data_IF_439712942601
#
_entry.id   IF_439712942601
#
_cell.length_a   1.000
_cell.length_b   1.000
_cell.length_c   1.000
_cell.angle_alpha   90.00
_cell.angle_beta   90.00
_cell.angle_gamma   90.00
#
_symmetry.space_group_name_H-M   'P 1'
#
loop_
_entity.id
_entity.type
_entity.pdbx_description
1 polymer ?
#
# COMPACT_ATOMS: atom_id res chain seq x y z
N UNK A 1 28.36 -68.01 7.08
CA UNK A 1 27.12 -67.44 6.01
C UNK A 1 26.08 -66.66 5.82
N UNK A 2 25.29 -66.03 7.04
CA UNK A 2 24.39 -65.22 7.43
C UNK A 2 24.48 -63.56 7.66
N UNK A 3 25.63 -63.26 7.60
CA UNK A 3 25.83 -61.64 7.72
C UNK A 3 25.57 -61.41 6.14
N UNK A 4 25.57 -61.13 5.14
CA UNK A 4 25.34 -60.58 3.79
C UNK A 4 24.03 -60.10 3.60
N UNK A 5 22.62 -61.33 4.09
CA UNK A 5 21.73 -60.74 3.59
C UNK A 5 20.63 -59.83 4.10
N UNK A 6 21.65 -59.07 5.58
CA UNK A 6 20.69 -58.20 6.41
C UNK A 6 21.14 -56.91 5.87
N UNK A 7 22.01 -56.38 5.29
CA UNK A 7 22.45 -55.04 4.36
C UNK A 7 21.44 -54.57 3.84
N UNK A 8 21.00 -55.42 2.74
CA UNK A 8 20.21 -55.09 1.77
C UNK A 8 18.80 -54.46 1.86
N UNK A 9 18.08 -55.31 3.18
CA UNK A 9 17.04 -55.15 3.84
C UNK A 9 17.19 -53.78 4.50
N UNK A 10 18.04 -53.51 5.61
CA UNK A 10 18.20 -52.60 6.11
C UNK A 10 18.02 -50.92 5.44
N UNK A 11 18.92 -51.25 4.37
CA UNK A 11 18.51 -49.92 3.25
C UNK A 11 17.70 -49.64 2.68
N UNK A 12 16.78 -50.92 2.32
CA UNK A 12 15.46 -50.55 1.63
C UNK A 12 14.55 -50.15 2.78
N UNK A 13 14.26 -50.77 3.88
CA UNK A 13 14.04 -50.19 5.53
C UNK A 13 13.87 -48.93 5.74
N UNK A 14 15.40 -48.35 5.40
CA UNK A 14 15.54 -47.24 5.74
C UNK A 14 14.95 -45.91 4.09
N UNK A 15 15.18 -46.31 3.31
CA UNK A 15 14.84 -45.97 1.97
C UNK A 15 12.87 -45.44 2.52
N UNK A 16 12.54 -46.68 2.46
CA UNK A 16 10.72 -46.90 3.15
C UNK A 16 10.51 -45.76 4.20
N UNK A 17 11.32 -46.07 5.33
CA UNK A 17 10.68 -45.07 6.06
C UNK A 17 11.07 -43.25 5.92
N UNK A 18 12.32 -43.35 5.01
CA UNK A 18 12.19 -41.90 4.85
C UNK A 18 11.27 -41.58 3.57
N UNK A 19 10.90 -42.10 3.06
CA UNK A 19 9.92 -41.85 2.22
C UNK A 19 8.31 -41.41 2.67
N UNK A 20 8.21 -42.13 3.81
CA UNK A 20 7.36 -42.27 4.48
C UNK A 20 6.91 -41.07 5.38
N UNK A 21 8.31 -40.49 6.53
CA UNK A 21 8.74 -39.72 6.58
C UNK A 21 8.41 -37.97 5.61
N UNK A 22 8.65 -37.92 4.63
CA UNK A 22 8.78 -37.09 3.55
C UNK A 22 7.23 -36.69 2.86
N UNK A 23 6.69 -38.13 2.99
CA UNK A 23 5.50 -37.63 2.64
C UNK A 23 4.16 -37.12 4.21
N UNK A 24 4.91 -37.93 5.25
CA UNK A 24 4.29 -36.97 6.27
C UNK A 24 4.24 -35.75 6.59
N UNK A 25 5.59 -35.37 6.23
CA UNK A 25 6.02 -34.04 6.38
C UNK A 25 5.39 -33.09 5.54
N UNK A 26 5.00 -33.51 4.45
CA UNK A 26 4.30 -33.16 3.17
C UNK A 26 2.95 -32.86 3.20
N UNK A 27 2.07 -33.71 4.16
CA UNK A 27 1.31 -33.95 4.72
C UNK A 27 0.75 -32.79 5.61
N UNK A 28 1.76 -32.63 6.62
CA UNK A 28 1.48 -32.07 7.87
C UNK A 28 1.83 -30.52 7.41
N UNK A 29 2.84 -30.35 6.57
CA UNK A 29 2.71 -28.92 5.58
C UNK A 29 2.05 -28.34 5.30
N UNK A 30 0.76 -29.17 4.84
CA UNK A 30 -0.48 -29.21 4.12
C UNK A 30 -1.44 -28.76 4.83
N UNK A 31 -1.44 -29.64 5.85
CA UNK A 31 -2.33 -29.84 7.16
C UNK A 31 -2.04 -28.01 8.04
N UNK A 32 -1.07 -27.30 8.40
CA UNK A 32 -0.50 -26.66 8.81
C UNK A 32 -1.00 -25.15 7.69
N UNK A 33 -0.62 -25.38 6.46
CA UNK A 33 -1.14 -24.33 5.51
C UNK A 33 -2.39 -24.47 5.33
N UNK A 34 -3.15 -25.38 5.46
CA UNK A 34 -5.10 -25.33 5.29
C UNK A 34 -5.19 -25.00 6.80
N UNK A 35 -4.89 -25.44 7.57
CA UNK A 35 -5.33 -24.43 9.13
C UNK A 35 -5.20 -22.69 9.04
N UNK A 36 -3.51 -22.52 8.47
CA UNK A 36 -3.51 -21.00 8.26
C UNK A 36 -4.75 -20.48 7.70
N UNK A 37 -4.77 -21.10 6.20
CA UNK A 37 -5.70 -20.97 4.99
C UNK A 37 -7.27 -20.86 5.94
N UNK A 38 -7.55 -21.38 6.88
CA UNK A 38 -9.05 -21.65 7.29
C UNK A 38 -8.66 -20.33 8.42
N UNK A 39 -7.99 -20.01 9.25
CA UNK A 39 -7.92 -18.93 10.13
C UNK A 39 -8.17 -17.70 9.03
N UNK A 40 -7.40 -17.77 7.94
CA UNK A 40 -7.23 -16.27 7.28
C UNK A 40 -8.63 -16.25 6.28
N UNK A 41 -9.15 -17.70 5.76
CA UNK A 41 -10.52 -17.30 5.40
C UNK A 41 -11.51 -16.53 6.27
N UNK A 42 -11.13 -15.77 7.47
CA UNK A 42 -11.92 -15.63 8.08
C UNK A 42 -12.35 -14.15 8.72
N UNK A 43 -11.72 -13.52 8.05
CA UNK A 43 -10.95 -12.02 8.04
C UNK A 43 -12.38 -11.33 7.56
N UNK A 44 -13.77 -10.98 8.58
CA UNK A 44 -14.79 -10.31 8.43
C UNK A 44 -14.22 -8.66 8.31
N UNK A 45 -14.83 -7.77 7.18
CA UNK A 45 -14.69 -6.31 7.08
C UNK A 45 -14.28 -6.26 9.41
N UNK A 46 -15.74 -6.21 9.84
CA UNK A 46 -16.37 -6.17 11.27
C UNK A 46 -14.60 -6.66 12.49
N UNK A 47 -13.93 -7.06 11.71
CA UNK A 47 -12.75 -7.35 12.88
C UNK A 47 -11.72 -6.60 12.63
N UNK A 48 -11.49 -6.24 11.33
CA UNK A 48 -10.41 -4.87 11.04
C UNK A 48 -11.02 -3.78 11.15
N UNK A 49 -12.12 -3.06 11.76
CA UNK A 49 -12.99 -2.29 11.78
C UNK A 49 -12.37 -1.42 13.11
N UNK A 50 -12.02 -0.08 13.70
CA UNK A 50 -12.51 0.77 12.30
C UNK A 50 -11.26 0.30 11.25
N UNK A 51 -11.66 0.72 10.25
CA UNK A 51 -10.57 0.44 9.03
C UNK A 51 -9.28 2.14 8.89
N UNK A 52 -8.15 1.26 9.40
CA UNK A 52 -6.82 2.58 9.46
C UNK A 52 -6.03 2.81 8.24
N UNK A 53 -6.11 3.88 7.21
CA UNK A 53 -5.53 3.86 5.65
C UNK A 53 -4.35 4.35 5.91
N UNK A 54 -2.79 3.45 5.93
CA UNK A 54 -2.00 3.80 6.26
C UNK A 54 -1.76 4.33 4.47
N UNK A 55 -1.68 5.99 3.85
CA UNK A 55 -0.68 5.99 2.48
C UNK A 55 0.25 6.82 2.60
N UNK A 56 1.18 5.39 1.72
CA UNK A 56 2.65 6.30 1.45
C UNK A 56 2.60 7.13 0.35
N UNK A 57 3.33 8.19 -0.07
CA UNK A 57 3.71 8.93 -1.15
C UNK A 57 3.33 7.56 -2.24
N UNK A 58 2.77 8.05 -3.00
CA UNK A 58 2.75 7.92 -4.36
C UNK A 58 2.02 6.29 -4.60
N UNK A 59 2.07 6.04 -3.66
CA UNK A 59 1.24 4.36 -3.97
C UNK A 59 -0.12 4.47 -3.86
N UNK A 60 -0.67 5.09 -4.62
CA UNK A 60 -2.14 5.51 -5.30
C UNK A 60 -2.85 5.89 -4.26
N UNK A 61 -3.56 7.19 -4.39
CA UNK A 61 -4.12 7.74 -3.43
C UNK A 61 -5.93 7.80 -3.90
N UNK A 62 -5.62 6.94 -5.08
CA UNK A 62 -7.32 6.47 -5.35
C UNK A 62 -8.04 5.27 -4.57
N UNK A 63 -7.19 4.86 -3.85
CA UNK A 63 -7.32 3.55 -2.95
C UNK A 63 -8.60 4.12 -1.94
N UNK A 64 -8.23 5.67 -1.31
CA UNK A 64 -9.26 5.99 -0.91
C UNK A 64 -10.80 5.66 -1.31
N UNK A 65 -11.00 5.50 -2.53
CA UNK A 65 -12.52 5.30 -3.38
C UNK A 65 -12.97 3.80 -2.94
N UNK A 66 -12.38 2.92 -2.83
CA UNK A 66 -12.07 1.38 -2.30
C UNK A 66 -12.79 1.52 -0.88
N UNK A 67 -11.92 2.32 0.38
CA UNK A 67 -12.33 2.62 1.83
C UNK A 67 -13.96 3.21 1.62
N UNK A 68 -13.75 4.32 0.78
CA UNK A 68 -15.27 4.74 1.36
C UNK A 68 -16.71 4.14 0.56
N UNK A 69 -16.06 3.51 -0.45
CA UNK A 69 -17.82 2.77 -0.69
C UNK A 69 -17.77 1.70 -0.29
N UNK A 70 -16.90 1.24 1.05
CA UNK A 70 -17.58 0.02 1.60
C UNK A 70 -18.45 0.27 2.36
N UNK A 71 -19.77 -0.36 2.41
CA UNK A 71 -20.72 -0.82 3.28
C UNK A 71 -20.79 -0.12 4.35
N UNK A 72 -21.51 0.96 4.44
CA UNK A 72 -21.52 1.93 6.13
C UNK A 72 -20.37 2.78 6.42
N UNK A 73 -19.41 2.76 5.40
CA UNK A 73 -17.79 3.61 5.77
C UNK A 73 -18.55 5.11 5.83
N UNK A 74 -18.77 5.64 4.79
CA UNK A 74 -18.78 6.90 3.86
C UNK A 74 -20.14 6.41 3.52
N UNK A 75 -21.34 6.55 3.74
CA UNK A 75 -22.73 6.00 3.26
C UNK A 75 -23.29 7.46 2.39
N UNK A 76 -22.70 8.99 2.58
CA UNK A 76 -22.65 10.09 2.21
C UNK A 76 -22.02 10.59 1.11
N UNK A 77 -21.28 9.26 0.52
CA UNK A 77 -19.95 9.67 -0.32
C UNK A 77 -20.45 8.63 -0.78
N UNK A 78 -21.22 7.62 -1.48
CA UNK A 78 -21.60 6.32 -1.41
C UNK A 78 -21.54 6.43 -3.42
N UNK A 79 -21.91 7.62 -4.04
CA UNK A 79 -22.13 7.43 -5.19
C UNK A 79 -21.32 8.41 -5.86
N UNK A 80 -20.26 8.65 -5.50
CA UNK A 80 -19.48 9.81 -6.64
C UNK A 80 -18.12 8.94 -5.89
N UNK A 81 -17.51 8.90 -7.18
CA UNK A 81 -15.89 8.97 -6.77
C UNK A 81 -15.08 10.70 -6.06
N UNK A 82 -14.52 9.85 -5.20
CA UNK A 82 -13.58 10.99 -4.49
C UNK A 82 -12.10 11.15 -5.75
N UNK A 83 -12.22 12.82 -5.85
CA UNK A 83 -10.95 12.96 -6.91
C UNK A 83 -11.26 14.72 -6.88
N UNK A 84 -10.51 15.69 -7.90
CA UNK A 84 -10.16 17.02 -7.62
C UNK A 84 -11.41 17.34 -7.93
N UNK A 85 -12.23 17.34 -8.96
CA UNK A 85 -13.80 17.72 -8.83
C UNK A 85 -14.58 17.48 -8.59
N UNK A 86 -14.60 16.62 -7.64
CA UNK A 86 -15.95 16.09 -6.60
C UNK A 86 -15.66 16.95 -5.26
N UNK A 87 -14.62 16.92 -4.68
CA UNK A 87 -13.65 17.68 -3.52
C UNK A 87 -13.59 18.84 -4.05
N UNK A 88 -13.07 19.76 -5.25
CA UNK A 88 -12.27 20.77 -5.29
C UNK A 88 -10.87 20.71 -4.44
N UNK A 89 -10.53 22.04 -4.58
CA UNK A 89 -8.92 22.22 -3.84
C UNK A 89 -7.78 21.77 -5.02
N UNK A 90 -7.93 21.51 -5.70
CA UNK A 90 -6.70 21.38 -6.92
C UNK A 90 -6.24 19.86 -6.80
N UNK A 91 -4.87 19.99 -6.83
CA UNK A 91 -3.94 18.78 -6.52
C UNK A 91 -3.90 18.60 -4.70
N UNK A 92 -4.80 19.01 -4.04
CA UNK A 92 -4.52 18.59 -2.68
C UNK A 92 -5.86 18.62 -2.01
N UNK A 93 -6.59 18.07 -2.88
CA UNK A 93 -7.81 17.56 -2.67
C UNK A 93 -8.02 16.40 -1.59
N UNK A 94 -7.28 15.40 -1.30
CA UNK A 94 -6.81 14.40 -0.64
C UNK A 94 -7.08 14.74 0.82
N UNK A 95 -6.04 16.15 0.81
CA UNK A 95 -5.56 16.68 2.18
C UNK A 95 -6.88 17.52 2.42
N UNK A 96 -7.89 18.17 1.71
CA UNK A 96 -8.69 19.09 1.94
C UNK A 96 -10.07 17.97 2.26
N UNK A 97 -9.86 16.73 1.86
CA UNK A 97 -11.35 15.94 2.24
C UNK A 97 -11.11 15.53 3.39
N UNK A 98 -9.71 14.25 3.51
CA UNK A 98 -9.42 14.30 5.25
C UNK A 98 -10.12 14.96 6.23
N UNK A 99 -9.42 16.53 5.82
CA UNK A 99 -9.22 17.46 6.75
C UNK A 99 -10.89 18.10 7.05
N UNK A 100 -11.58 18.15 6.29
CA UNK A 100 -13.03 18.89 6.25
C UNK A 100 -14.31 18.16 5.80
N UNK A 101 -13.80 16.86 5.53
CA UNK A 101 -15.12 16.57 4.92
C UNK A 101 -15.32 15.01 5.56
N UNK A 102 -13.89 14.18 5.73
CA UNK A 102 -14.19 12.92 6.05
C UNK A 102 -14.61 12.59 7.62
N UNK A 103 -14.66 13.48 8.55
CA UNK A 103 -15.26 13.71 10.17
C UNK A 103 -16.72 13.62 10.27
N UNK A 104 -16.91 14.40 8.59
CA UNK A 104 -18.37 14.49 8.70
C UNK A 104 -19.47 13.52 7.80
N UNK A 105 -18.72 12.79 7.03
CA UNK A 105 -19.21 12.09 6.36
C UNK A 105 -18.72 10.81 6.34
N UNK A 106 -18.07 10.47 7.21
CA UNK A 106 -17.19 8.84 7.35
C UNK A 106 -17.87 8.33 8.94
N UNK A 107 -18.22 6.86 8.93
CA UNK A 107 -18.39 6.76 10.45
C UNK A 107 -17.23 5.86 11.47
N UNK A 108 -17.11 6.90 12.28
CA UNK A 108 -15.68 6.45 12.99
C UNK A 108 -15.28 5.01 13.67
N UNK A 109 -16.50 4.49 13.55
CA UNK A 109 -16.34 2.88 14.25
C UNK A 109 -16.07 1.85 12.62
N UNK A 110 -16.26 2.79 11.43
CA UNK A 110 -16.08 2.00 10.55
C UNK A 110 -14.81 2.20 9.33
N UNK A 111 -14.64 3.95 9.87
CA UNK A 111 -13.05 3.54 8.80
C UNK A 111 -12.64 5.19 9.74
N UNK A 112 -11.35 5.26 10.50
CA UNK A 112 -10.98 6.35 11.04
C UNK A 112 -10.25 6.86 10.40
N UNK A 113 -10.64 8.09 9.95
CA UNK A 113 -9.71 9.42 9.30
C UNK A 113 -8.46 9.62 9.87
N UNK A 114 -7.15 9.59 9.24
CA UNK A 114 -5.89 9.95 9.82
C UNK A 114 -6.08 11.39 10.60
N UNK A 115 -5.53 11.20 11.89
CA UNK A 115 -4.86 12.43 12.50
C UNK A 115 -3.49 12.58 12.88
N UNK A 116 -3.08 13.86 13.15
CA UNK A 116 -3.52 15.04 12.33
C UNK A 116 -3.97 14.55 10.49
N UNK A 117 -4.45 14.93 10.51
CA UNK A 117 -5.25 15.15 8.88
C UNK A 117 -3.95 15.57 7.99
N UNK A 118 -3.46 14.02 7.81
CA UNK A 118 -2.61 14.59 7.12
C UNK A 118 -2.44 13.19 5.74
N UNK A 119 -2.05 13.30 5.13
CA UNK A 119 -2.11 12.19 4.07
C UNK A 119 -0.91 11.08 3.95
N UNK A 120 0.01 11.63 4.56
CA UNK A 120 0.99 11.02 4.61
C UNK A 120 2.09 10.58 5.99
N UNK A 121 0.43 10.31 7.05
CA UNK A 121 0.95 10.12 8.64
C UNK A 121 1.71 8.98 9.24
N UNK A 122 2.28 8.94 9.60
CA UNK A 122 2.78 7.50 10.04
C UNK A 122 1.85 6.36 11.27
N UNK A 123 2.78 5.50 11.17
CA UNK A 123 1.64 4.36 11.92
C UNK A 123 2.15 5.55 13.63
N UNK A 124 1.29 6.06 14.49
CA UNK A 124 1.32 6.60 15.62
C UNK A 124 1.12 5.37 16.91
N UNK A 125 0.40 4.84 16.54
CA UNK A 125 0.13 3.32 17.88
C UNK A 125 -0.41 2.59 17.06
N UNK A 126 1.11 1.67 16.37
CA UNK A 126 0.77 0.53 16.26
C UNK A 126 0.18 -0.67 17.24
N UNK A 127 0.06 -0.81 18.73
CA UNK A 127 -0.20 -1.13 19.61
C UNK A 127 -2.01 -1.44 19.17
N UNK A 128 -2.80 -0.45 19.59
CA UNK A 128 -3.99 0.16 19.07
C UNK A 128 -4.30 -0.05 17.40
N UNK A 129 -3.42 0.03 16.16
CA UNK A 129 -4.07 -0.52 15.20
C UNK A 129 -3.74 -1.29 14.72
N UNK A 130 -2.86 -2.38 14.92
CA UNK A 130 -2.65 -3.65 14.52
C UNK A 130 -3.86 -4.52 14.43
N UNK A 131 -3.93 -5.13 13.44
CA UNK A 131 -5.05 -5.94 12.67
C UNK A 131 -5.75 -4.74 12.01
N UNK A 132 -6.01 -3.71 12.06
CA UNK A 132 -7.26 -2.87 11.20
C UNK A 132 -6.23 -1.66 10.36
N UNK A 133 -4.67 -1.87 9.81
CA UNK A 133 -4.32 -0.70 9.49
C UNK A 133 -4.15 -1.58 7.59
N UNK A 134 -4.73 -0.52 6.68
CA UNK A 134 -5.28 -1.32 5.54
C UNK A 134 -3.90 -0.12 4.45
N UNK A 135 -3.34 -0.65 3.34
CA UNK A 135 -2.57 0.24 2.78
C UNK A 135 -2.09 -0.50 1.59
N UNK A 136 -2.25 0.67 0.65
CA UNK A 136 -1.29 -0.09 -0.88
C UNK A 136 0.29 0.36 -0.73
N UNK A 137 0.65 -0.78 -1.06
CA UNK A 137 2.37 -0.94 -1.88
C UNK A 137 2.61 -0.41 -2.69
N UNK A 138 3.98 -0.18 -3.17
CA UNK A 138 4.46 0.05 -4.80
C UNK A 138 6.14 -0.12 -4.61
N UNK A 139 6.82 -0.61 -5.34
CA UNK A 139 8.13 -1.03 -5.61
C UNK A 139 8.95 -0.08 -5.27
N UNK A 140 9.90 0.16 -4.74
CA UNK A 140 10.28 1.44 -4.29
C UNK A 140 10.90 1.83 -5.35
N UNK A 141 11.73 1.94 -6.47
CA UNK A 141 12.24 2.64 -7.06
C UNK A 141 11.45 2.87 -8.34
N UNK A 142 10.14 2.19 -8.43
CA UNK A 142 8.99 2.84 -9.05
C UNK A 142 7.87 4.14 -8.06
N UNK A 143 8.57 3.79 -7.13
CA UNK A 143 7.72 4.97 -6.13
C UNK A 143 8.63 6.21 -5.81
N UNK A 144 10.02 5.97 -5.87
CA UNK A 144 11.13 6.94 -5.97
C UNK A 144 10.79 7.90 -7.25
N UNK A 145 10.72 7.17 -9.00
CA UNK A 145 10.56 7.90 -9.83
C UNK A 145 9.22 8.60 -9.71
N UNK A 146 7.48 7.63 -9.67
CA UNK A 146 7.07 8.42 -9.18
C UNK A 146 6.97 9.44 -8.73
N UNK A 147 7.88 9.92 -7.70
CA UNK A 147 7.51 10.94 -6.49
C UNK A 147 8.56 12.25 -7.52
N UNK A 148 9.39 11.44 -8.27
CA UNK A 148 10.32 12.67 -9.13
C UNK A 148 9.59 13.61 -10.44
N UNK A 149 9.10 12.18 -11.17
CA UNK A 149 8.06 13.20 -12.05
C UNK A 149 6.77 13.47 -11.78
N UNK A 150 6.99 13.47 -10.99
CA UNK A 150 5.11 14.46 -10.22
C UNK A 150 5.57 15.77 -9.62
N UNK A 151 5.09 16.53 -11.15
CA UNK A 151 5.52 18.05 -11.40
C UNK A 151 4.51 18.78 -9.93
N UNK A 152 3.68 18.27 -9.09
CA UNK A 152 3.63 18.61 -7.89
C UNK A 152 4.27 18.60 -6.42
N UNK A 153 5.51 17.57 -6.84
CA UNK A 153 6.44 17.38 -6.29
C UNK A 153 7.97 17.82 -6.73
N UNK A 154 7.91 19.37 -6.89
CA UNK A 154 8.53 20.09 -7.71
C UNK A 154 9.83 20.55 -6.44
N UNK A 155 10.76 19.46 -5.71
CA UNK A 155 11.57 19.61 -4.88
C UNK A 155 12.39 20.05 -5.40
N UNK A 156 12.70 21.87 -5.72
CA UNK A 156 14.33 22.71 -5.78
C UNK A 156 14.34 22.04 -4.93
N UNK A 157 16.14 22.43 -4.72
CA UNK A 157 16.71 22.50 -3.56
C UNK A 157 16.74 23.30 -2.51
N UNK A 158 15.47 22.65 -1.60
CA UNK A 158 14.91 23.75 -0.40
C UNK A 158 16.50 23.79 0.56
N UNK A 159 17.22 25.12 0.68
CA UNK A 159 18.08 25.26 1.91
C UNK A 159 17.26 25.87 2.97
N UNK A 160 17.50 25.24 3.81
CA UNK A 160 17.06 25.88 5.37
C UNK A 160 16.21 27.33 5.69
N UNK A 161 16.26 27.90 4.92
CA UNK A 161 16.08 29.63 5.01
C UNK A 161 14.44 29.45 4.48
N UNK A 162 13.86 29.01 4.12
CA UNK A 162 12.07 28.54 3.11
C UNK A 162 11.12 27.98 3.93
N UNK A 163 12.04 27.09 4.62
CA UNK A 163 11.43 26.66 5.69
C UNK A 163 10.50 27.30 6.97
N UNK A 164 11.10 28.82 7.59
CA UNK A 164 11.14 29.34 8.42
C UNK A 164 10.29 30.27 7.62
N UNK A 165 9.61 30.89 6.22
CA UNK A 165 9.00 31.80 6.57
C UNK A 165 7.70 31.57 5.39
N UNK A 166 7.29 30.36 4.89
CA UNK A 166 6.28 30.57 3.96
C UNK A 166 4.90 29.19 4.24
N UNK A 167 5.29 28.44 5.40
CA UNK A 167 4.08 27.56 5.30
C UNK A 167 2.56 27.80 5.90
N UNK A 168 2.62 29.41 5.87
CA UNK A 168 0.51 29.06 6.17
C UNK A 168 0.06 28.82 4.92
N UNK A 169 0.51 27.80 3.92
CA UNK A 169 -0.43 27.73 3.06
C UNK A 169 -0.43 25.63 2.77
N UNK A 170 -1.45 25.87 2.76
CA UNK A 170 -1.69 24.09 3.25
C UNK A 170 -1.41 23.06 2.58
N UNK A 171 -0.27 23.58 1.02
CA UNK A 171 -0.46 22.58 -0.13
C UNK A 171 0.63 23.50 -0.90
N UNK A 172 1.42 22.45 -1.67
CA UNK A 172 2.97 22.88 -2.07
C UNK A 172 2.62 22.98 -3.23
N UNK A 173 1.36 22.21 -4.33
CA UNK A 173 1.47 22.22 -5.52
C UNK A 173 0.34 23.48 -5.98
N UNK A 174 0.00 24.68 -4.97
CA UNK A 174 -0.84 26.34 -5.59
C UNK A 174 0.04 27.19 -6.08
N UNK A 175 0.98 27.04 -5.39
CA UNK A 175 2.40 28.46 -5.81
C UNK A 175 3.30 28.34 -7.38
N UNK A 176 2.53 29.08 -8.23
CA UNK A 176 3.39 29.33 -9.28
C UNK A 176 4.75 29.31 -9.09
N UNK A 177 5.10 30.16 -7.79
CA UNK A 177 6.67 30.13 -7.85
C UNK A 177 7.48 28.82 -7.42
N UNK A 178 6.72 27.76 -6.66
CA UNK A 178 6.93 26.63 -6.24
C UNK A 178 7.10 25.47 -7.80
N UNK A 179 6.53 26.01 -8.74
CA UNK A 179 6.31 25.05 -9.96
C UNK A 179 7.42 25.76 -11.13
N UNK A 180 7.85 26.72 -10.35
CA UNK A 180 9.01 27.91 -11.60
C UNK A 180 10.48 27.35 -10.89
N UNK A 181 10.37 27.14 -9.70
CA UNK A 181 11.55 26.32 -9.15
C UNK A 181 12.39 24.99 -10.20
N UNK A 182 14.24 25.23 -10.19
CA UNK A 182 14.20 23.66 -10.72
C UNK A 182 14.58 22.66 -10.13
N UNK A 183 14.07 21.12 -10.42
CA UNK A 183 14.41 20.09 -9.65
C UNK A 183 15.74 19.87 -9.12
N UNK A 184 15.70 19.45 -8.10
CA UNK A 184 16.98 18.75 -7.72
C UNK A 184 17.37 17.57 -8.29
N UNK A 185 18.95 17.36 -8.23
CA UNK A 185 19.27 16.36 -9.58
C UNK A 185 18.52 14.88 -8.63
N UNK A 186 18.29 13.79 -9.58
CA UNK A 186 17.24 12.74 -9.52
C UNK A 186 18.08 11.55 -7.97
N UNK A 187 19.71 11.56 -8.09
CA UNK A 187 20.49 11.04 -7.30
C UNK A 187 20.03 11.38 -5.82
N UNK A 188 19.96 13.05 -5.46
CA UNK A 188 19.85 13.36 -4.45
C UNK A 188 18.28 13.51 -3.57
N UNK A 189 17.24 13.35 -4.61
CA UNK A 189 15.63 12.96 -4.70
C UNK A 189 15.69 11.97 -4.01
N UNK A 190 16.71 10.57 -4.61
CA UNK A 190 16.22 9.45 -4.05
C UNK A 190 16.75 8.95 -2.98
N UNK A 191 17.97 9.61 -2.58
CA UNK A 191 18.30 9.61 -1.25
C UNK A 191 17.96 10.10 -0.15
N UNK A 192 17.26 11.45 -0.07
CA UNK A 192 16.23 11.79 0.53
C UNK A 192 14.87 11.00 0.68
N UNK A 193 14.59 10.15 -0.28
CA UNK A 193 13.37 9.70 0.01
C UNK A 193 13.18 8.62 0.12
N UNK A 194 14.92 7.82 0.56
CA UNK A 194 14.86 6.50 0.75
C UNK A 194 14.40 5.90 2.33
N UNK A 195 14.04 4.77 2.31
CA UNK A 195 13.02 4.55 3.68
C UNK A 195 11.71 5.20 4.17
N UNK A 196 11.17 5.66 3.04
CA UNK A 196 9.81 6.20 3.59
C UNK A 196 8.90 5.91 4.07
N UNK A 197 8.37 4.34 3.04
CA UNK A 197 7.85 3.58 3.86
C UNK A 197 8.26 3.18 5.46
N UNK A 198 9.51 2.23 5.42
CA UNK A 198 9.95 2.37 6.35
C UNK A 198 9.73 3.28 7.69
N UNK A 199 9.94 4.54 7.14
CA UNK A 199 9.54 5.70 8.28
C UNK A 199 8.05 5.94 8.93
N UNK A 200 7.16 5.60 7.88
CA UNK A 200 5.43 5.50 8.40
C UNK A 200 5.34 4.55 9.56
N UNK A 201 5.68 3.05 8.86
CA UNK A 201 5.49 2.14 10.00
C UNK A 201 5.92 2.05 11.15
N UNK A 202 7.20 2.85 11.32
CA UNK A 202 7.89 2.51 12.90
C UNK A 202 8.07 3.74 13.62
N UNK A 203 7.70 4.92 13.01
CA UNK A 203 8.14 6.18 13.92
C UNK A 203 6.51 6.49 14.72
N UNK A 204 6.31 6.72 15.92
CA UNK A 204 5.41 6.49 16.77
C UNK A 204 5.21 7.73 17.00
N UNK A 205 5.90 8.87 17.55
CA UNK A 205 6.01 10.11 17.68
C UNK A 205 6.81 11.10 16.32
N UNK A 206 5.81 11.42 15.27
CA UNK A 206 7.00 11.55 14.29
C UNK A 206 7.04 13.29 14.66
N UNK A 207 7.97 13.84 14.23
CA UNK A 207 8.66 15.53 14.43
C UNK A 207 8.28 16.35 13.14
N UNK A 208 8.50 14.90 12.34
CA UNK A 208 8.59 15.78 10.62
C UNK A 208 7.30 14.54 10.18
N UNK A 209 6.85 15.33 8.88
CA UNK A 209 6.00 14.30 8.02
C UNK A 209 7.25 13.55 7.09
N UNK A 210 6.50 12.51 6.55
CA UNK A 210 7.66 11.39 5.20
C UNK A 210 8.18 12.51 4.42
N UNK A 211 7.98 13.49 4.00
CA UNK A 211 8.37 13.86 2.85
C UNK A 211 9.18 14.81 2.92
N UNK A 212 9.53 14.93 4.68
CA UNK A 212 10.37 16.19 5.25
C UNK A 212 11.95 15.65 5.08
N UNK A 213 12.45 16.56 4.30
CA UNK A 213 14.10 16.18 4.07
C UNK A 213 14.75 15.73 5.46
N UNK A 214 14.34 16.29 6.80
CA UNK A 214 14.92 16.38 7.68
C UNK A 214 14.23 15.20 8.54
N UNK A 215 13.51 14.57 8.11
CA UNK A 215 13.26 13.48 9.17
C UNK A 215 14.72 12.31 9.23
N UNK A 216 14.27 12.05 10.30
CA UNK A 216 15.34 10.61 10.92
C UNK A 216 15.73 9.81 9.76
N UNK A 217 16.59 9.62 9.42
CA UNK A 217 16.98 8.35 8.75
C UNK A 217 16.92 7.35 9.37
N UNK A 218 15.74 6.32 8.37
CA UNK A 218 15.54 5.01 9.02
C UNK A 218 16.73 4.00 8.88
N UNK A 219 17.12 3.25 9.73
CA UNK A 219 18.20 1.94 9.21
C UNK A 219 17.38 0.44 8.75
N UNK A 220 18.23 0.01 8.22
CA UNK A 220 17.30 -2.01 7.71
C UNK A 220 17.49 -2.80 8.98
N UNK A 221 17.31 -2.37 10.38
CA UNK A 221 16.66 -2.75 11.44
C UNK A 221 15.62 -2.14 12.06
N UNK A 222 15.38 -1.05 11.45
CA UNK A 222 14.14 -0.23 11.15
C UNK A 222 13.03 -1.22 10.21
N UNK A 223 13.64 -1.35 9.02
CA UNK A 223 12.87 -2.11 7.90
C UNK A 223 12.87 -3.29 8.26
N UNK A 224 13.35 -4.07 9.41
CA UNK A 224 12.70 -5.58 9.29
C UNK A 224 11.91 -5.42 10.58
N UNK A 225 11.94 -3.91 11.58
CA UNK A 225 10.38 -4.15 12.15
C UNK A 225 9.61 -3.80 11.42
N UNK A 226 9.70 -2.78 10.43
CA UNK A 226 8.44 -1.86 9.41
C UNK A 226 7.58 -3.55 8.91
N UNK A 227 8.72 -4.50 8.09
CA UNK A 227 8.17 -5.54 7.83
C UNK A 227 8.00 -6.55 8.44
N UNK A 228 7.86 -6.49 9.35
CA UNK A 228 7.10 -7.19 10.80
C UNK A 228 5.97 -6.66 10.66
N UNK A 229 5.84 -5.44 10.82
CA UNK A 229 4.51 -4.66 11.49
C UNK A 229 3.33 -4.76 10.07
N UNK A 230 4.06 -5.25 8.57
CA UNK A 230 3.05 -5.09 7.65
C UNK A 230 2.58 -6.61 7.55
N UNK A 231 3.66 -7.83 8.01
CA UNK A 231 3.18 -8.92 8.05
C UNK A 231 1.66 -9.22 9.15
N UNK A 232 2.19 -8.76 10.57
CA UNK A 232 1.42 -8.87 11.60
C UNK A 232 0.22 -8.01 11.86
N UNK A 233 0.17 -6.74 11.36
CA UNK A 233 -0.52 -5.89 11.28
C UNK A 233 -1.39 -5.25 10.53
N UNK A 234 -1.25 -5.57 9.32
CA UNK A 234 -2.09 -4.91 8.56
C UNK A 234 -3.40 -6.28 8.04
N UNK A 235 -4.79 -5.48 7.99
CA UNK A 235 -6.20 -6.15 7.66
C UNK A 235 -5.70 -6.48 6.14
N UNK A 236 -5.31 -5.18 5.50
CA UNK A 236 -5.52 -5.71 4.08
C UNK A 236 -4.19 -4.82 3.13
N UNK A 237 -3.39 -6.00 2.40
CA UNK A 237 -2.35 -5.12 1.65
C UNK A 237 -2.46 -5.94 0.36
N UNK A 238 -2.30 -4.22 -0.34
CA UNK A 238 -2.04 -4.46 -1.92
C UNK A 238 -1.45 -3.95 -2.62
N UNK A 239 -1.13 -3.46 -3.89
CA UNK A 239 0.26 -3.26 -4.25
C UNK A 239 -0.17 -2.60 -5.87
N UNK A 240 0.27 -1.26 -5.89
CA UNK A 240 0.11 -0.35 -7.13
C UNK A 240 0.48 -0.72 -8.68
N UNK A 241 0.94 -1.92 -8.77
CA UNK A 241 1.47 -2.34 -9.55
C UNK A 241 0.63 -3.70 -10.40
N UNK A 242 -0.60 -3.97 -8.90
CA UNK A 242 -1.71 -5.24 -9.13
C UNK A 242 -2.83 -4.65 -8.90
N UNK A 243 -2.73 -3.02 -9.36
CA UNK A 243 -3.92 -1.81 -8.68
C UNK A 243 -5.59 -3.01 -8.54
N UNK A 244 -5.72 -3.72 -10.31
CA UNK A 244 -6.70 -4.31 -10.22
C UNK A 244 -7.16 -5.63 -9.36
N UNK A 245 -6.10 -6.35 -9.43
CA UNK A 245 -6.47 -7.82 -8.61
C UNK A 245 -6.07 -7.19 -6.76
N UNK A 246 -5.65 -6.18 -6.77
CA UNK A 246 -5.94 -5.25 -5.06
C UNK A 246 -6.86 -4.92 -4.86
N UNK A 247 -7.66 -4.47 -5.70
CA UNK A 247 -9.03 -4.00 -6.00
C UNK A 247 -9.91 -5.31 -5.63
N UNK A 248 -10.29 -6.29 -6.18
CA UNK A 248 -10.86 -7.20 -6.39
C UNK A 248 -10.29 -7.94 -5.09
N UNK A 249 -8.91 -8.34 -4.80
CA UNK A 249 -9.01 -8.73 -3.44
C UNK A 249 -9.31 -8.02 -2.32
N UNK A 250 -9.56 -6.67 -1.89
CA UNK A 250 -10.10 -6.15 -1.19
C UNK A 250 -11.51 -6.64 -0.89
N UNK A 251 -12.52 -6.32 -1.61
CA UNK A 251 -13.67 -6.74 -1.93
C UNK A 251 -13.85 -8.11 -1.92
N UNK A 252 -13.16 -9.12 -2.14
CA UNK A 252 -13.08 -10.44 -1.88
C UNK A 252 -12.84 -10.75 -0.16
N UNK A 253 -12.02 -9.96 0.57
CA UNK A 253 -11.55 -10.15 1.88
C UNK A 253 -12.76 -9.50 2.66
N UNK A 254 -13.27 -8.04 2.35
CA UNK A 254 -13.89 -7.77 3.33
C UNK A 254 -15.78 -7.13 2.82
N UNK A 255 -16.03 -7.71 1.58
CA UNK A 255 -17.20 -8.12 0.90
C UNK A 255 -17.92 -6.56 0.30
N UNK A 256 -18.94 -6.31 -0.06
CA UNK A 256 -18.97 -5.35 -1.37
C UNK A 256 -19.19 -5.75 -2.71
N UNK A 257 -19.51 -4.94 -3.50
CA UNK A 257 -19.07 -4.56 -4.51
C UNK A 257 -17.82 -3.90 -5.46
N UNK A 258 -17.48 -4.52 -6.39
CA UNK A 258 -16.56 -3.28 -6.79
C UNK A 258 -16.92 -2.23 -7.42
N UNK A 259 -16.87 -1.06 -7.69
CA UNK A 259 -17.80 0.12 -8.21
C UNK A 259 -16.55 0.59 -9.45
N UNK A 260 -16.69 1.15 -10.65
CA UNK A 260 -16.06 1.83 -11.29
C UNK A 260 -15.35 2.52 -10.43
N UNK A 261 -15.47 3.44 -9.75
CA UNK A 261 -14.97 4.31 -9.36
C UNK A 261 -13.61 4.23 -8.55
N UNK A 262 -13.16 3.36 -8.45
CA UNK A 262 -12.26 2.65 -7.86
C UNK A 262 -11.21 2.43 -8.78
N UNK A 263 -11.40 2.13 -9.73
CA UNK A 263 -10.60 2.06 -10.93
C UNK A 263 -9.87 3.69 -11.67
N UNK A 264 -10.83 4.61 -10.89
CA UNK A 264 -10.32 6.02 -11.42
C UNK A 264 -8.83 6.22 -11.21
N UNK A 265 -7.81 6.81 -12.01
CA UNK A 265 -6.68 7.61 -11.42
C UNK A 265 -7.01 8.86 -11.13
N UNK A 266 -7.81 8.60 -9.83
CA UNK A 266 -7.64 10.83 -9.39
C UNK A 266 -6.76 11.21 -9.19
N UNK A 267 -5.63 11.24 -9.48
CA UNK A 267 -4.45 11.89 -9.30
C UNK A 267 -3.21 10.97 -10.61
N UNK A 268 -3.89 11.79 -11.81
CA UNK A 268 -2.96 11.36 -12.93
C UNK A 268 -1.09 11.61 -12.80
N UNK A 269 -0.33 11.25 -13.10
CA UNK A 269 0.98 12.21 -13.52
C UNK A 269 0.74 12.95 -13.95
N UNK A 270 1.35 14.02 -14.39
CA UNK A 270 1.26 15.90 -14.90
C UNK A 270 2.38 15.22 -16.06
N UNK A 271 3.03 14.44 -16.03
CA UNK A 271 4.03 13.69 -17.01
C UNK A 271 3.44 13.16 -18.28
N UNK A 272 1.81 13.27 -18.08
CA UNK A 272 1.04 12.30 -18.72
C UNK A 272 1.16 11.11 -19.29
N UNK A 273 2.11 10.69 -18.03
CA UNK A 273 2.37 8.98 -18.24
C UNK A 273 0.93 8.29 -17.44
N UNK A 274 0.47 7.27 -17.83
CA UNK A 274 -0.21 6.05 -17.89
C UNK A 274 0.29 5.68 -16.42
N UNK A 275 -0.53 4.80 -15.58
CA UNK A 275 -0.42 4.49 -14.42
C UNK A 275 -0.56 2.67 -14.72
N UNK A 276 -0.60 2.19 -16.20
CA UNK A 276 -0.55 1.20 -16.48
C UNK A 276 1.45 0.90 -16.70
N UNK A 277 2.02 1.86 -17.18
CA UNK A 277 3.45 1.55 -17.60
C UNK A 277 4.10 2.00 -15.84
N UNK A 278 5.43 1.57 -16.44
CA UNK A 278 6.68 1.39 -15.54
C UNK A 278 7.14 2.59 -15.92
N UNK A 279 8.11 2.95 -14.76
CA UNK A 279 9.22 4.48 -15.18
C UNK A 279 10.61 3.09 -15.35
N UNK A 280 11.29 3.52 -16.33
CA UNK A 280 12.91 3.01 -16.88
C UNK A 280 13.84 3.23 -15.55
N UNK A 281 13.69 2.55 -14.90
CA UNK A 281 14.88 2.20 -13.44
C UNK A 281 16.06 2.62 -14.07
N UNK A 282 16.63 2.43 -15.03
CA UNK A 282 18.21 2.92 -15.86
C UNK A 282 18.37 3.78 -15.11
N UNK A 283 17.36 5.09 -15.18
CA UNK A 283 17.68 6.67 -14.55
C UNK A 283 18.41 6.57 -13.12
N UNK A 284 17.47 5.86 -12.37
CA UNK A 284 18.66 5.33 -11.22
C UNK A 284 19.97 5.24 -11.22
N UNK A 285 20.79 4.87 -12.27
CA UNK A 285 22.05 4.93 -12.47
C UNK A 285 22.74 3.73 -11.45
N UNK A 286 21.36 2.24 -11.30
CA UNK A 286 22.23 1.33 -10.21
C UNK A 286 21.75 1.50 -8.60
N UNK A 287 21.41 2.95 -8.39
CA UNK A 287 21.23 3.15 -7.24
C UNK A 287 19.68 2.62 -7.02
N UNK A 288 19.00 1.92 -5.50
CA UNK A 288 18.17 1.12 -5.22
C UNK A 288 17.58 1.46 -3.77
N UNK A 289 16.44 2.05 -3.28
CA UNK A 289 16.14 1.43 -1.93
C UNK A 289 16.25 0.49 -1.41
N UNK A 290 17.16 0.08 -0.90
CA UNK A 290 17.36 -1.17 0.24
C UNK A 290 17.08 -1.09 1.22
N UNK A 291 16.55 -0.14 1.93
CA UNK A 291 15.59 0.19 3.36
C UNK A 291 14.07 -0.44 2.91
N UNK A 292 13.26 0.26 1.97
CA UNK A 292 11.97 0.24 1.47
C UNK A 292 11.91 -1.10 1.05
N UNK A 293 13.02 -1.83 0.15
CA UNK A 293 12.87 -2.71 -0.76
C UNK A 293 12.55 -4.05 0.69
N UNK A 294 12.93 -4.15 1.83
CA UNK A 294 12.48 -4.83 2.64
C UNK A 294 11.70 -4.74 3.29
N UNK A 295 10.60 -3.66 3.26
CA UNK A 295 9.12 -3.90 3.69
C UNK A 295 8.23 -4.24 2.48
N UNK A 296 8.87 -3.69 1.07
CA UNK A 296 7.71 -3.95 0.00
C UNK A 296 8.16 -5.55 -0.18
N UNK A 297 9.01 -6.23 -0.23
CA UNK A 297 9.18 -7.61 0.00
C UNK A 297 8.24 -8.61 1.00
N UNK A 298 7.93 -7.68 2.18
CA UNK A 298 6.54 -8.52 2.78
C UNK A 298 5.69 -8.26 2.69
N UNK A 299 5.42 -7.03 1.98
CA UNK A 299 3.64 -6.56 1.64
C UNK A 299 3.67 -7.73 -0.03
N UNK A 300 4.57 -7.67 -0.63
CA UNK A 300 4.50 -8.69 -1.52
C UNK A 300 3.88 -10.40 -1.11
N UNK A 301 5.25 -10.47 -0.18
CA UNK A 301 4.49 -11.94 0.64
C UNK A 301 3.05 -12.05 1.09
N UNK A 302 2.23 -11.29 1.80
CA UNK A 302 1.49 -10.92 2.45
C UNK A 302 0.35 -10.61 1.33
N UNK A 303 0.68 -9.83 0.04
CA UNK A 303 -0.76 -9.99 -1.11
C UNK A 303 -0.43 -11.46 -1.92
N UNK A 304 0.68 -11.82 -2.01
CA UNK A 304 0.33 -13.18 -2.54
C UNK A 304 -0.64 -14.65 -1.73
N UNK A 305 -0.36 -14.12 -0.48
CA UNK A 305 -0.79 -15.43 0.08
C UNK A 305 -1.71 -14.54 0.24
N UNK A 306 -2.23 -13.56 0.40
CA UNK A 306 -4.27 -13.40 0.62
C UNK A 306 -4.23 -13.62 -0.94
N UNK A 307 -3.94 -13.30 -2.14
CA UNK A 307 -4.55 -14.00 -3.36
C UNK A 307 -5.00 -15.42 -3.16
N UNK A 308 -3.93 -16.77 -2.59
CA UNK A 308 -4.09 -17.89 -2.17
C UNK A 308 -5.26 -17.87 -1.65
N UNK A 309 -5.21 -17.11 -0.39
CA UNK A 309 -6.38 -17.80 0.40
C UNK A 309 -7.80 -17.37 0.18
N UNK A 310 -8.03 -16.23 -0.47
CA UNK A 310 -9.07 -15.39 -0.63
C UNK A 310 -9.66 -15.55 -2.46
N UNK A 311 -8.64 -17.35 -3.36
CA UNK A 311 -8.86 -17.39 -4.32
C UNK A 311 -9.05 -16.17 -5.60
N UNK A 312 -8.56 -15.31 -5.49
CA UNK A 312 -7.91 -14.25 -6.41
C UNK A 312 -7.17 -14.11 -7.65
N UNK A 313 -7.66 -14.41 -8.55
CA UNK A 313 -6.88 -14.62 -10.17
C UNK A 313 -7.81 -13.51 -11.06
N UNK A 314 -7.08 -13.69 -12.12
CA UNK A 314 -7.68 -12.94 -13.40
C UNK A 314 -8.66 -12.82 -13.29
N UNK A 315 -9.22 -14.34 -13.41
CA UNK A 315 -10.64 -15.23 -13.92
C UNK A 315 -11.49 -15.09 -12.89
N UNK A 316 -10.87 -15.43 -11.56
CA UNK A 316 -12.32 -15.32 -10.71
C UNK A 316 -12.64 -13.27 -10.12
N UNK A 317 -11.97 -12.90 -10.91
CA UNK A 317 -12.32 -11.22 -10.54
C UNK A 317 -12.86 -10.42 -11.69
N UNK A 318 -13.30 -10.80 -12.61
CA UNK A 318 -14.09 -10.47 -14.02
C UNK A 318 -15.42 -9.85 -13.71
N UNK A 319 -15.97 -10.23 -12.84
CA UNK A 319 -17.08 -9.30 -12.35
C UNK A 319 -16.84 -7.72 -11.94
N UNK A 320 -15.46 -7.73 -11.20
CA UNK A 320 -14.68 -6.53 -10.56
C UNK A 320 -14.53 -5.66 -12.19
N UNK A 321 -13.49 -6.50 -12.95
CA UNK A 321 -13.17 -6.04 -14.11
C UNK A 321 -14.41 -5.29 -15.51
N UNK A 322 -15.45 -6.13 -14.74
CA UNK A 322 -16.54 -5.44 -15.91
C UNK A 322 -17.26 -4.06 -15.33
N UNK A 323 -17.26 -3.54 -13.67
CA UNK A 323 -17.35 -2.66 -13.58
C UNK A 323 -16.09 -1.44 -14.03
N UNK A 324 -14.78 -1.49 -14.43
CA UNK A 324 -14.15 -0.83 -14.70
C UNK A 324 -14.02 -0.64 -15.75
N UNK A 325 -14.74 -1.50 -17.18
CA UNK A 325 -15.05 -0.50 -18.49
C UNK A 325 -16.43 0.24 -18.64
N UNK A 326 -17.16 0.02 -17.18
CA UNK A 326 -18.37 1.17 -17.14
C UNK A 326 -17.79 2.68 -16.63
N UNK A 327 -16.63 2.38 -16.04
CA UNK A 327 -16.01 4.26 -15.43
C UNK A 327 -15.47 4.81 -16.74
N UNK A 328 -14.88 3.99 -17.92
CA UNK A 328 -14.89 5.17 -19.08
C UNK A 328 -16.01 5.84 -19.64
N UNK A 329 -16.75 5.51 -19.38
CA UNK A 329 -18.44 5.76 -19.65
C UNK A 329 -18.66 7.00 -19.06
N UNK A 330 -18.65 7.09 -17.83
CA UNK A 330 -19.53 7.88 -17.08
C UNK A 330 -18.34 8.65 -15.71
N UNK A 331 -18.12 9.41 -16.05
CA UNK A 331 -17.63 10.97 -15.23
C UNK A 331 -18.82 11.54 -14.22
N UNK A 332 -19.63 11.31 -14.09
CA UNK A 332 -20.69 12.67 -13.38
C UNK A 332 -19.86 13.80 -12.98
N UNK A 333 -19.83 14.34 -13.03
CA UNK A 333 -19.00 15.78 -12.05
C UNK A 333 -20.17 16.70 -11.73
N UNK A 334 -20.46 16.91 -10.37
CA UNK A 334 -21.01 18.22 -9.81
C UNK A 334 -21.76 19.00 -10.48
#
# INVERSE_FOLDING_TARGET
MLARFLSPLLSAISLASRRSGEHEAMQMQLLQHKFVLEDVAGWKLKEAEPLHWIHFPKTGSSFVNAIVHLNGACPSVANYALNEDTVGSGTCWLSYWLKHMCPYVCHADKYACPQPFHVHHPVTNYSAQRGHLVGMFRDPDQRILSGYHDDDNNFAGYTEELFRRDLGVECRGQSGVVKSLPKIPLAEFAEMWKGGMTYQLVTEHPTTVTLDPRRPQVTRRDATEAARRVRDGFAFVGLTEEWDLSICLFHKMFGGSCTPFEFVNTRPSMDGKSADRDYDTSQLQGWYDDIDDVVYAAAVDVFRQNLIVFNVTQETCQECYSNKRDSASRVAVL
#
